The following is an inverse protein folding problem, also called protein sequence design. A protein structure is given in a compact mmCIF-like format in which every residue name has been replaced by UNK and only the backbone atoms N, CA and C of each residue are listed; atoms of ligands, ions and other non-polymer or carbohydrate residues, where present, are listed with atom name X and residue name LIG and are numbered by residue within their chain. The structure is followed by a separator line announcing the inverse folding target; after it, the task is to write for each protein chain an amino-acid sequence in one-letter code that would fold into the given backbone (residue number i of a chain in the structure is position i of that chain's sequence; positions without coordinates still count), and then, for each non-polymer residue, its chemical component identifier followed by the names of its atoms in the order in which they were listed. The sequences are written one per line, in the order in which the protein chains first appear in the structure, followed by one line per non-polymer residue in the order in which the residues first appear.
data_IF_380387904297
#
_entry.id   IF_380387904297
#
_cell.length_a   1.000
_cell.length_b   1.000
_cell.length_c   1.000
_cell.angle_alpha   90.00
_cell.angle_beta   90.00
_cell.angle_gamma   90.00
#
_symmetry.space_group_name_H-M   'P 1'
#
loop_
_entity.id
_entity.type
_entity.pdbx_description
1 polymer ?
#
# COMPACT_ATOMS: atom_id res chain seq x y z
N UNK A 1 47.22 -17.08 49.40
CA UNK A 1 47.27 -17.48 47.47
C UNK A 1 46.38 -17.30 46.73
N UNK A 2 45.75 -16.22 46.07
CA UNK A 2 46.43 -14.99 45.42
C UNK A 2 46.79 -15.27 44.14
N UNK A 3 45.74 -14.86 43.14
CA UNK A 3 46.08 -14.36 41.67
C UNK A 3 45.73 -15.98 40.81
N UNK A 4 44.60 -14.99 40.14
CA UNK A 4 44.94 -14.59 38.60
C UNK A 4 43.38 -15.31 38.18
N UNK A 5 42.84 -13.94 37.98
CA UNK A 5 41.28 -13.42 37.01
C UNK A 5 41.36 -12.21 36.56
N UNK A 6 42.38 -11.75 35.42
CA UNK A 6 42.12 -10.48 35.29
C UNK A 6 42.98 -11.22 33.43
N UNK A 7 41.31 -10.58 32.67
CA UNK A 7 41.66 -10.22 30.91
C UNK A 7 40.22 -11.18 30.49
N UNK A 8 39.31 -10.98 30.13
CA UNK A 8 38.22 -11.16 28.76
C UNK A 8 37.28 -10.37 29.32
N UNK A 9 37.03 -8.72 29.40
CA UNK A 9 36.39 -7.76 29.03
C UNK A 9 36.93 -6.66 28.26
N UNK A 10 36.74 -6.52 26.81
CA UNK A 10 36.40 -5.58 26.11
C UNK A 10 37.01 -6.31 24.89
N UNK A 11 35.91 -7.05 24.05
CA UNK A 11 35.57 -6.85 22.91
C UNK A 11 33.88 -7.19 22.56
N UNK A 12 32.73 -6.44 23.17
CA UNK A 12 32.08 -6.24 22.78
C UNK A 12 30.99 -5.17 22.90
N UNK A 13 31.54 -3.99 22.22
CA UNK A 13 31.33 -2.68 22.32
C UNK A 13 30.99 -2.10 20.57
N UNK A 14 31.41 -2.42 19.65
CA UNK A 14 31.46 -2.15 18.36
C UNK A 14 30.93 -2.46 17.41
N UNK A 15 29.48 -3.67 17.72
CA UNK A 15 28.59 -3.63 16.92
C UNK A 15 27.18 -3.05 17.38
N UNK A 16 26.64 -2.13 18.23
CA UNK A 16 26.12 -1.53 18.99
C UNK A 16 25.33 -0.01 18.24
N UNK A 17 26.68 0.62 17.48
CA UNK A 17 26.18 1.70 17.16
C UNK A 17 25.74 2.22 15.53
N UNK A 18 25.95 1.14 14.81
CA UNK A 18 25.47 0.34 13.08
C UNK A 18 24.00 0.69 13.38
N UNK A 19 23.36 -0.03 13.79
CA UNK A 19 21.74 -0.23 14.25
C UNK A 19 20.90 0.97 14.72
N UNK A 20 21.51 1.51 15.90
CA UNK A 20 20.82 2.69 16.15
C UNK A 20 20.78 4.51 15.07
N UNK A 21 21.86 3.71 14.68
CA UNK A 21 22.12 5.31 13.43
C UNK A 21 21.03 4.92 12.06
N UNK A 22 20.53 3.84 11.55
CA UNK A 22 19.97 3.03 10.84
C UNK A 22 18.56 3.58 11.32
N UNK A 23 18.02 3.50 12.37
CA UNK A 23 16.63 3.48 12.63
C UNK A 23 16.42 5.29 12.94
N UNK A 24 17.37 6.13 13.45
CA UNK A 24 17.32 7.10 13.65
C UNK A 24 16.90 7.80 12.02
N UNK A 25 17.52 7.79 11.21
CA UNK A 25 17.27 8.23 9.69
C UNK A 25 16.28 7.92 9.22
N UNK A 26 15.75 6.84 9.49
CA UNK A 26 14.01 6.31 9.30
C UNK A 26 13.10 7.01 9.96
N UNK A 27 13.43 7.71 11.21
CA UNK A 27 12.68 8.45 12.16
C UNK A 27 12.41 9.63 11.75
N UNK A 28 13.46 10.43 11.65
CA UNK A 28 13.52 11.67 10.98
C UNK A 28 13.22 11.79 9.64
N UNK A 29 12.68 11.02 8.95
CA UNK A 29 11.86 10.81 7.28
C UNK A 29 10.69 10.49 7.56
N UNK A 30 9.77 10.24 8.58
CA UNK A 30 8.51 9.80 8.81
C UNK A 30 7.91 11.71 9.40
N UNK A 31 7.02 11.90 9.09
CA UNK A 31 6.35 12.97 9.04
C UNK A 31 5.90 13.15 9.93
N UNK A 32 6.00 14.27 10.64
CA UNK A 32 5.35 14.23 12.23
C UNK A 32 4.02 14.97 12.09
N UNK A 33 2.76 14.85 12.53
CA UNK A 33 1.63 15.62 12.07
C UNK A 33 2.24 17.21 13.45
N UNK A 34 2.02 18.15 12.73
CA UNK A 34 2.39 19.66 12.92
C UNK A 34 1.88 19.45 14.82
N UNK A 35 2.48 20.26 15.59
CA UNK A 35 3.08 19.94 16.86
C UNK A 35 1.49 20.79 17.34
N UNK A 36 1.22 21.24 18.68
CA UNK A 36 -0.17 21.30 19.31
C UNK A 36 -0.34 22.57 19.57
N UNK A 37 1.15 23.68 19.72
CA UNK A 37 1.37 25.00 19.88
C UNK A 37 0.96 25.87 18.36
N UNK A 38 -0.10 26.01 18.17
CA UNK A 38 -0.72 27.26 17.81
C UNK A 38 -1.97 26.89 16.58
N UNK A 39 -2.65 27.97 16.20
CA UNK A 39 -3.91 27.27 15.00
C UNK A 39 -3.26 26.75 14.26
N UNK A 40 -4.20 24.96 14.14
CA UNK A 40 -3.86 24.19 13.45
C UNK A 40 -4.42 24.73 11.99
N UNK A 41 -2.99 24.73 11.09
CA UNK A 41 -3.90 24.48 9.85
C UNK A 41 -3.93 23.11 8.94
N UNK A 42 -4.54 23.19 7.93
CA UNK A 42 -4.96 22.24 7.08
C UNK A 42 -3.72 21.74 6.15
N UNK A 43 -3.42 20.80 6.35
CA UNK A 43 -1.92 20.15 6.16
C UNK A 43 -2.40 18.65 5.04
N UNK A 44 -1.41 18.72 4.12
CA UNK A 44 -1.17 17.21 3.58
C UNK A 44 0.06 17.69 2.91
N UNK A 45 0.63 16.13 3.39
CA UNK A 45 1.66 16.02 2.43
C UNK A 45 2.04 14.49 2.14
N UNK A 46 2.96 14.38 1.00
CA UNK A 46 3.40 13.03 0.54
C UNK A 46 4.83 12.62 0.60
N UNK A 47 4.98 11.73 1.26
CA UNK A 47 6.44 10.94 1.11
C UNK A 47 6.41 9.92 0.56
N UNK A 48 7.53 9.42 -0.16
CA UNK A 48 8.22 8.58 -1.02
C UNK A 48 9.33 7.76 -0.59
N UNK A 49 8.85 6.70 -0.09
CA UNK A 49 10.45 5.70 0.06
C UNK A 49 10.47 4.98 -0.43
N UNK A 50 12.18 4.35 -0.68
CA UNK A 50 12.77 3.41 -1.65
C UNK A 50 12.25 3.64 -3.18
N UNK A 51 12.50 5.18 -3.27
CA UNK A 51 12.38 5.51 -4.91
C UNK A 51 12.78 5.11 -5.98
N UNK A 52 12.12 4.56 -6.43
CA UNK A 52 12.51 4.54 -8.38
C UNK A 52 12.62 2.79 -8.28
N UNK A 53 12.10 2.05 -6.74
CA UNK A 53 12.55 1.04 -6.91
C UNK A 53 11.09 -0.12 -7.10
N UNK A 54 11.10 -1.39 -7.48
CA UNK A 54 10.05 -2.40 -6.75
C UNK A 54 8.76 -2.14 -5.76
N UNK A 55 9.66 -1.46 -4.58
CA UNK A 55 9.31 -1.51 -3.55
C UNK A 55 9.05 0.11 -2.97
N UNK A 56 8.80 0.80 -3.88
CA UNK A 56 8.46 1.86 -3.89
C UNK A 56 6.94 2.32 -3.00
N UNK A 57 7.18 3.19 -1.51
CA UNK A 57 5.87 3.69 -1.01
C UNK A 57 5.46 5.07 -1.01
N UNK A 58 4.19 4.97 -1.34
CA UNK A 58 4.14 6.77 -0.98
C UNK A 58 3.32 6.07 0.28
N UNK A 59 3.09 7.68 1.22
CA UNK A 59 2.91 7.32 2.10
C UNK A 59 1.92 9.37 2.20
N UNK A 60 0.91 9.02 2.69
CA UNK A 60 -0.11 10.99 2.50
C UNK A 60 -0.59 10.86 3.94
N UNK A 61 -0.48 12.16 4.17
CA UNK A 61 -1.06 12.89 5.53
C UNK A 61 -1.75 13.75 5.68
N UNK A 62 -2.61 13.43 6.17
CA UNK A 62 -3.66 14.45 6.47
C UNK A 62 -3.79 15.15 7.65
N UNK A 63 -4.00 16.38 7.83
CA UNK A 63 -4.29 16.75 9.12
C UNK A 63 -5.69 17.65 8.78
N UNK A 64 -6.81 17.24 9.66
CA UNK A 64 -7.79 18.36 9.72
C UNK A 64 -7.66 19.66 10.75
N UNK A 65 -8.17 20.97 10.76
CA UNK A 65 -7.98 21.93 11.62
C UNK A 65 -8.26 21.39 13.25
N UNK A 66 -9.47 21.20 13.42
CA UNK A 66 -9.64 20.48 14.95
C UNK A 66 -8.78 19.20 15.21
N UNK A 67 -8.13 18.80 16.42
CA UNK A 67 -7.27 17.81 16.78
C UNK A 67 -8.78 16.79 16.84
N UNK A 68 -7.98 15.66 16.88
CA UNK A 68 -8.80 13.97 17.33
C UNK A 68 -8.00 13.10 16.49
N UNK A 69 -8.32 12.02 16.59
CA UNK A 69 -7.90 10.77 16.08
C UNK A 69 -6.84 10.65 15.19
N UNK A 70 -6.01 9.99 15.23
CA UNK A 70 -5.26 9.54 13.75
C UNK A 70 -5.47 7.90 13.32
N UNK A 71 -5.86 8.15 12.14
CA UNK A 71 -6.37 6.81 11.55
C UNK A 71 -5.45 6.32 10.33
N UNK A 72 -4.67 5.00 10.39
CA UNK A 72 -3.72 4.92 9.42
C UNK A 72 -4.66 3.65 8.66
N UNK A 73 -4.58 3.91 7.04
CA UNK A 73 -4.72 2.57 6.38
C UNK A 73 -3.70 2.43 5.27
N UNK A 74 -3.62 0.69 5.59
CA UNK A 74 -2.63 -0.02 4.47
C UNK A 74 -3.98 -0.58 3.54
N UNK A 75 -3.02 -0.82 2.54
CA UNK A 75 -3.56 -1.35 1.54
C UNK A 75 -2.65 -2.22 0.34
N UNK A 76 -3.26 -2.84 -0.33
CA UNK A 76 -2.13 -3.13 -1.10
C UNK A 76 -1.09 -4.44 -1.00
N UNK A 77 -1.31 -4.84 0.09
CA UNK A 77 -0.65 -6.24 0.97
C UNK A 77 -0.35 -7.13 -0.08
N UNK A 78 -1.27 -7.28 -0.76
CA UNK A 78 -1.74 -8.35 -2.16
C UNK A 78 -1.95 -7.59 -3.21
N UNK A 79 -1.52 -8.27 -4.20
CA UNK A 79 -1.47 -7.12 -5.53
C UNK A 79 -2.27 -7.91 -6.01
N UNK A 80 -2.87 -8.90 -5.79
CA UNK A 80 -4.42 -9.17 -6.47
C UNK A 80 -5.44 -9.24 -6.14
N UNK A 81 -5.34 -8.32 -4.93
CA UNK A 81 -6.67 -7.62 -4.35
C UNK A 81 -6.94 -5.99 -4.85
N UNK A 82 -6.92 -5.73 -5.76
CA UNK A 82 -7.53 -4.34 -6.67
C UNK A 82 -8.33 -3.42 -6.01
N UNK A 83 -9.02 -4.06 -5.47
CA UNK A 83 -10.25 -3.27 -4.89
C UNK A 83 -9.70 -2.69 -3.47
N UNK A 84 -8.76 -3.06 -2.79
CA UNK A 84 -7.98 -2.15 -1.29
C UNK A 84 -7.26 -1.34 -1.90
N UNK A 85 -6.26 -1.84 -2.62
CA UNK A 85 -5.32 -0.41 -3.16
C UNK A 85 -6.05 0.70 -3.67
N UNK A 86 -7.22 0.41 -4.65
CA UNK A 86 -7.84 1.30 -5.31
C UNK A 86 -8.67 2.15 -4.54
N UNK A 87 -9.41 1.51 -3.04
CA UNK A 87 -10.13 2.19 -2.87
C UNK A 87 -9.45 2.84 -1.65
N UNK A 88 -8.02 2.69 -1.16
CA UNK A 88 -7.25 3.65 -0.26
C UNK A 88 -6.65 4.71 -1.47
N UNK A 89 -6.08 4.36 -2.36
CA UNK A 89 -6.11 5.68 -3.29
C UNK A 89 -6.54 6.51 -3.10
N UNK A 90 -8.45 6.70 -3.38
CA UNK A 90 -9.61 7.86 -3.27
C UNK A 90 -9.30 8.36 -1.87
N UNK A 91 -8.83 7.99 -0.92
CA UNK A 91 -8.20 8.80 0.16
C UNK A 91 -6.77 9.58 0.19
N UNK A 92 -5.93 9.45 -0.61
CA UNK A 92 -4.98 10.08 -0.89
C UNK A 92 -5.15 12.09 -0.85
N UNK A 93 -6.01 12.18 -1.12
CA UNK A 93 -6.13 13.39 -1.51
C UNK A 93 -7.06 13.82 -0.57
N UNK A 94 -7.80 13.00 0.81
CA UNK A 94 -9.02 13.39 1.54
C UNK A 94 -8.58 14.83 2.11
N UNK A 95 -9.29 15.73 2.26
CA UNK A 95 -9.32 16.77 2.90
C UNK A 95 -10.14 16.85 4.52
N UNK A 96 -9.49 16.63 5.65
CA UNK A 96 -9.89 16.71 6.91
C UNK A 96 -10.61 18.17 7.75
N UNK A 97 -11.45 17.99 8.07
CA UNK A 97 -12.17 19.07 9.37
C UNK A 97 -11.31 18.79 10.36
N UNK A 98 -11.30 17.21 10.80
CA UNK A 98 -10.95 17.13 12.14
C UNK A 98 -10.13 15.61 12.14
N UNK A 99 -9.30 15.65 12.76
CA UNK A 99 -8.25 14.56 13.33
C UNK A 99 -7.74 14.40 12.28
N UNK A 100 -6.63 13.33 11.66
CA UNK A 100 -5.76 12.81 11.52
C UNK A 100 -5.59 11.45 10.74
N UNK A 101 -5.05 11.37 9.38
CA UNK A 101 -5.79 10.63 8.20
C UNK A 101 -3.80 10.49 7.89
N UNK A 102 -3.37 8.91 7.57
CA UNK A 102 -1.96 8.27 6.99
C UNK A 102 -2.80 7.34 6.01
N UNK A 103 -2.39 7.39 4.89
CA UNK A 103 -2.79 5.94 3.82
C UNK A 103 -1.50 5.92 3.12
N UNK A 104 -1.41 4.56 2.90
CA UNK A 104 -0.75 3.89 2.79
C UNK A 104 -1.77 3.02 1.55
N UNK A 105 -1.80 3.44 0.30
CA UNK A 105 -2.64 2.66 -0.85
C UNK A 105 -1.85 1.84 -1.55
N UNK A 106 -0.49 1.48 -1.60
CA UNK A 106 0.31 0.51 -2.47
C UNK A 106 1.39 0.07 -1.32
N UNK A 107 1.10 -0.70 -0.22
CA UNK A 107 2.20 -1.20 0.74
C UNK A 107 3.43 -2.24 -0.25
N UNK A 108 2.79 -2.74 -0.68
CA UNK A 108 3.61 -3.96 -1.79
C UNK A 108 3.53 -3.46 -3.05
N UNK A 109 4.29 -2.93 -3.24
CA UNK A 109 4.33 -2.24 -5.08
C UNK A 109 4.67 -3.69 -6.24
N UNK A 110 5.33 -4.35 -5.84
CA UNK A 110 6.46 -5.56 -6.50
C UNK A 110 4.63 -6.57 -6.59
N UNK A 111 4.18 -6.61 -5.62
CA UNK A 111 2.85 -7.63 -5.52
C UNK A 111 1.76 -6.98 -6.44
N UNK A 112 1.72 -6.09 -6.42
CA UNK A 112 0.85 -4.92 -7.61
C UNK A 112 1.20 -5.07 -8.65
N UNK A 113 2.02 -4.81 -9.31
CA UNK A 113 3.03 -5.28 -10.41
C UNK A 113 3.05 -6.42 -10.96
N UNK A 114 3.12 -7.20 -10.49
CA UNK A 114 3.09 -8.51 -10.64
C UNK A 114 1.94 -9.47 -10.77
N UNK A 115 0.48 -8.50 -10.83
CA UNK A 115 -0.88 -9.07 -9.79
C UNK A 115 -0.94 -10.38 -9.27
N UNK A 116 0.04 -10.47 -7.84
CA UNK A 116 0.21 -11.76 -7.47
C UNK A 116 -0.04 -11.14 -5.23
N UNK A 117 -0.25 -12.39 -4.68
CA UNK A 117 -0.64 -11.88 -3.67
C UNK A 117 1.17 -12.46 -3.11
N UNK A 118 2.18 -12.55 -3.62
CA UNK A 118 3.42 -12.37 -2.75
C UNK A 118 4.09 -11.84 -2.97
N UNK A 119 5.01 -11.22 -2.53
CA UNK A 119 5.86 -10.02 -2.12
C UNK A 119 7.15 -10.41 -2.70
N UNK A 120 8.10 -9.99 -2.98
CA UNK A 120 9.33 -9.72 -3.96
C UNK A 120 10.33 -10.89 -3.24
N UNK A 121 10.21 -11.53 -2.41
CA UNK A 121 10.87 -12.75 -1.40
C UNK A 121 10.05 -14.33 -2.13
N UNK A 122 8.86 -13.96 -2.50
CA UNK A 122 8.40 -14.86 -2.97
C UNK A 122 6.60 -15.78 -1.63
N UNK A 123 6.59 -15.21 -0.41
CA UNK A 123 6.04 -15.79 0.85
C UNK A 123 4.89 -14.46 0.47
N UNK A 124 4.02 -14.33 1.27
CA UNK A 124 2.85 -13.85 1.79
C UNK A 124 3.24 -12.60 3.04
N UNK A 125 3.28 -10.91 2.57
CA UNK A 125 3.42 -10.37 3.37
C UNK A 125 2.80 -9.99 4.61
N UNK A 126 1.51 -10.36 4.64
CA UNK A 126 0.85 -10.12 5.73
C UNK A 126 1.12 -11.60 6.70
N UNK A 127 2.38 -12.12 6.41
CA UNK A 127 3.01 -13.38 7.11
C UNK A 127 4.09 -12.50 8.08
N UNK A 128 4.45 -11.57 7.53
CA UNK A 128 6.03 -11.34 8.17
C UNK A 128 6.17 -10.07 9.43
N UNK A 129 5.14 -9.82 9.76
CA UNK A 129 4.88 -8.86 10.30
C UNK A 129 4.91 -9.91 12.13
N UNK A 130 5.99 -9.66 12.78
CA UNK A 130 6.31 -10.31 13.88
C UNK A 130 7.55 -8.79 14.84
N UNK A 131 7.82 -9.45 16.20
CA UNK A 131 8.35 -8.60 17.17
C UNK A 131 10.11 -8.26 16.60
N UNK A 132 10.54 -9.84 16.40
CA UNK A 132 12.04 -9.56 15.54
C UNK A 132 12.14 -9.26 14.41
N UNK A 133 13.18 -8.29 14.48
CA UNK A 133 13.60 -7.49 13.35
C UNK A 133 14.50 -8.77 12.67
N UNK A 134 14.16 -9.49 11.54
CA UNK A 134 14.98 -9.96 10.39
C UNK A 134 15.47 -9.31 9.45
N UNK A 135 16.58 -9.28 9.45
CA UNK A 135 16.98 -8.43 7.87
C UNK A 135 17.33 -8.76 7.00
N UNK A 136 17.02 -10.21 6.78
CA UNK A 136 17.73 -10.88 5.79
C UNK A 136 16.28 -10.80 4.52
N UNK A 137 15.16 -11.06 4.63
CA UNK A 137 13.91 -10.93 3.84
C UNK A 137 13.88 -9.48 3.11
N UNK A 138 13.93 -9.23 1.48
CA UNK A 138 13.36 -8.23 1.22
C UNK A 138 12.65 -7.37 0.82
N UNK A 139 11.46 -7.98 1.89
CA UNK A 139 10.32 -6.91 2.18
C UNK A 139 10.49 -6.65 3.55
N UNK A 140 11.49 -7.22 4.31
CA UNK A 140 11.47 -6.42 5.98
C UNK A 140 11.68 -5.13 5.85
N UNK A 141 12.08 -4.28 4.87
CA UNK A 141 12.04 -2.76 5.06
C UNK A 141 10.69 -1.91 4.77
N UNK A 142 9.97 -3.09 4.05
CA UNK A 142 8.40 -2.42 4.05
C UNK A 142 7.42 -2.95 5.11
N UNK A 143 7.56 -3.69 5.91
CA UNK A 143 7.38 -4.32 6.49
C UNK A 143 7.94 -3.64 7.85
N UNK A 144 9.16 -3.29 8.27
CA UNK A 144 10.15 -1.85 9.10
C UNK A 144 9.29 -0.65 8.52
N UNK A 145 8.85 -0.08 7.73
CA UNK A 145 8.03 0.90 7.59
C UNK A 145 6.95 1.08 8.06
N UNK A 146 6.05 -0.08 8.07
CA UNK A 146 4.56 -0.23 8.15
C UNK A 146 4.46 -0.31 9.65
N UNK A 147 5.45 -1.29 10.00
CA UNK A 147 5.47 -1.15 12.24
C UNK A 147 5.94 0.35 12.28
N UNK A 148 6.51 1.46 11.39
CA UNK A 148 6.91 2.99 11.77
C UNK A 148 5.62 3.55 12.05
N UNK A 149 4.81 3.41 10.79
CA UNK A 149 3.63 4.20 10.90
C UNK A 149 2.58 3.99 11.68
N UNK A 150 2.93 2.82 12.24
CA UNK A 150 1.82 2.19 13.26
C UNK A 150 1.61 3.14 14.75
N UNK A 151 3.19 3.23 14.45
CA UNK A 151 3.49 4.16 16.19
C UNK A 151 2.80 5.50 16.38
N UNK A 152 2.59 6.03 14.97
CA UNK A 152 2.15 7.58 14.70
C UNK A 152 0.16 7.64 14.45
N UNK A 153 -0.12 6.25 14.61
CA UNK A 153 -1.92 6.23 15.02
C UNK A 153 -2.64 5.44 16.06
N UNK A 154 -3.62 5.52 15.81
CA UNK A 154 -4.84 5.15 17.09
C UNK A 154 -5.40 3.78 16.52
N UNK A 155 -5.67 4.21 15.04
CA UNK A 155 -6.47 3.42 15.04
C UNK A 155 -5.97 3.18 13.37
N UNK A 156 -5.79 1.50 12.85
CA UNK A 156 -5.63 0.99 11.81
C UNK A 156 -6.64 0.19 11.08
N UNK A 157 -6.33 0.31 9.83
CA UNK A 157 -6.97 -0.41 8.65
C UNK A 157 -6.31 -0.81 7.52
N UNK A 158 -6.29 -1.98 7.82
CA UNK A 158 -5.92 -3.01 6.12
C UNK A 158 -6.99 -3.53 5.14
N UNK A 159 -6.92 -3.35 4.02
CA UNK A 159 -7.88 -2.79 2.79
C UNK A 159 -7.69 -4.39 2.48
N UNK A 160 -8.50 -5.39 2.13
CA UNK A 160 -8.68 -6.50 1.35
C UNK A 160 -9.27 -6.99 0.83
N UNK A 161 -9.42 -7.98 -0.27
CA UNK A 161 -10.65 -8.88 -0.71
C UNK A 161 -10.70 -10.22 -0.85
N UNK A 162 -11.65 -10.67 -0.06
CA UNK A 162 -11.37 -12.06 0.26
C UNK A 162 -12.73 -12.65 -1.28
N UNK A 163 -12.24 -14.17 -1.30
CA UNK A 163 -13.41 -15.12 -2.08
C UNK A 163 -14.66 -15.33 -1.40
N UNK A 164 -15.75 -15.39 -1.41
CA UNK A 164 -17.01 -15.40 -0.97
C UNK A 164 -17.56 -14.77 -0.12
N UNK A 165 -18.36 -14.90 0.91
CA UNK A 165 -19.08 -14.28 2.02
C UNK A 165 -18.69 -15.14 3.21
N UNK A 166 -18.34 -13.81 4.27
CA UNK A 166 -18.02 -14.86 5.30
C UNK A 166 -19.58 -15.10 6.12
N UNK A 167 -19.23 -15.96 6.60
CA UNK A 167 -20.62 -16.23 7.76
C UNK A 167 -20.18 -17.49 8.94
N UNK A 168 -20.82 -17.08 10.29
CA UNK A 168 -20.10 -17.63 11.29
C UNK A 168 -20.92 -19.14 11.44
N UNK A 169 -21.55 -19.31 10.73
CA UNK A 169 -22.12 -20.81 10.42
C UNK A 169 -22.07 -21.40 8.78
N UNK A 170 -22.00 -22.51 8.30
CA UNK A 170 -22.26 -22.83 6.81
C UNK A 170 -23.12 -23.08 6.20
N UNK A 171 -23.25 -21.89 5.16
CA UNK A 171 -24.76 -21.93 4.64
C UNK A 171 -24.71 -22.77 3.43
N UNK A 172 -23.64 -22.39 2.30
CA UNK A 172 -23.12 -23.17 1.26
C UNK A 172 -21.54 -22.94 1.20
N UNK A 173 -21.13 -23.04 -0.01
CA UNK A 173 -19.56 -23.63 -0.59
C UNK A 173 -18.92 -21.85 -0.65
N UNK A 174 -19.89 -20.92 -0.98
CA UNK A 174 -19.71 -19.54 -1.45
C UNK A 174 -19.60 -18.67 0.31
N UNK A 175 -20.68 -19.01 1.01
CA UNK A 175 -21.25 -18.19 2.63
C UNK A 175 -21.03 -19.55 3.56
N UNK A 176 -19.84 -18.99 4.22
CA UNK A 176 -19.85 -20.14 5.37
C UNK A 176 -18.58 -19.50 6.06
N UNK A 177 -17.43 -20.43 7.44
CA UNK A 177 -17.15 -19.54 8.13
C UNK A 177 -15.11 -19.50 7.35
N UNK A 178 -14.58 -19.87 6.53
CA UNK A 178 -13.57 -20.17 5.68
C UNK A 178 -13.86 -19.44 4.81
N UNK A 179 -14.57 -18.29 4.55
CA UNK A 179 -14.59 -17.36 3.63
C UNK A 179 -14.58 -16.36 4.21
N UNK A 180 -13.23 -15.00 3.01
CA UNK A 180 -13.38 -13.66 3.94
C UNK A 180 -13.95 -13.00 3.28
N UNK A 181 -14.93 -12.80 1.93
CA UNK A 181 -15.07 -11.53 1.61
C UNK A 181 -16.54 -10.95 2.29
N UNK A 182 -16.76 -9.87 1.97
CA UNK A 182 -17.56 -8.72 3.15
C UNK A 182 -17.85 -9.12 4.35
N UNK A 183 -16.61 -8.75 4.99
CA UNK A 183 -16.52 -8.85 6.92
C UNK A 183 -15.70 -7.53 7.28
N UNK A 184 -15.62 -7.60 8.44
CA UNK A 184 -14.88 -6.48 9.11
C UNK A 184 -14.35 -7.63 9.76
N UNK A 185 -12.84 -8.14 9.85
CA UNK A 185 -11.66 -8.76 10.56
C UNK A 185 -11.05 -8.21 11.79
N UNK A 186 -11.04 -9.19 12.99
CA UNK A 186 -10.83 -8.51 14.36
C UNK A 186 -10.09 -9.85 14.95
N UNK A 187 -9.47 -9.47 15.76
CA UNK A 187 -8.15 -10.42 16.26
C UNK A 187 -9.07 -11.09 17.72
N UNK A 188 -9.76 -10.05 17.99
CA UNK A 188 -10.30 -10.56 19.74
C UNK A 188 -11.59 -9.93 19.38
N UNK A 189 -12.48 -9.70 20.54
CA UNK A 189 -13.89 -9.11 20.72
C UNK A 189 -13.02 -7.71 21.56
N UNK A 190 -12.60 -7.99 23.17
CA UNK A 190 -11.98 -7.58 23.43
C UNK A 190 -10.42 -7.56 24.01
N UNK A 191 -9.83 -6.31 23.57
CA UNK A 191 -8.00 -6.10 24.71
C UNK A 191 -7.98 -5.77 25.26
N UNK A 192 -7.15 -6.05 26.18
CA UNK A 192 -6.89 -5.41 27.41
C UNK A 192 -5.29 -4.35 27.46
N UNK A 193 -5.56 -3.15 27.51
CA UNK A 193 -4.17 -2.72 27.63
C UNK A 193 -2.95 -2.81 28.80
N UNK A 194 -1.82 -2.66 28.53
CA UNK A 194 -1.03 -2.98 29.63
C UNK A 194 -0.80 -1.51 30.68
N UNK A 195 -1.95 -0.23 30.19
CA UNK A 195 -2.25 0.73 31.20
C UNK A 195 -3.71 0.91 31.44
N UNK A 196 -4.05 -0.46 31.67
CA UNK A 196 -5.28 -1.04 31.48
C UNK A 196 -6.93 -0.38 31.47
N UNK A 197 -6.64 0.19 30.02
CA UNK A 197 -7.71 0.38 29.11
C UNK A 197 -8.30 -0.33 28.37
N UNK A 198 -9.24 -0.82 27.94
CA UNK A 198 -10.17 -1.98 27.31
C UNK A 198 -10.41 -1.32 25.88
N UNK A 199 -9.71 -1.78 24.81
CA UNK A 199 -10.19 -2.10 23.56
C UNK A 199 -11.46 -2.43 23.62
N UNK A 200 -12.40 -2.35 22.91
CA UNK A 200 -13.61 -3.19 22.46
C UNK A 200 -13.95 -3.19 21.10
N UNK A 201 -12.98 -3.93 19.87
CA UNK A 201 -12.84 -3.69 18.78
C UNK A 201 -14.27 -4.52 18.18
N UNK A 202 -15.19 -5.39 19.05
CA UNK A 202 -16.21 -6.65 18.36
C UNK A 202 -17.62 -5.46 18.49
N UNK A 203 -17.10 -4.43 19.14
CA UNK A 203 -18.25 -3.28 19.70
C UNK A 203 -18.26 -2.47 18.67
N UNK A 204 -17.33 -1.69 18.42
CA UNK A 204 -17.01 -1.03 16.96
C UNK A 204 -17.22 -1.46 15.47
N UNK A 205 -16.78 -3.05 15.32
CA UNK A 205 -16.70 -3.56 14.39
C UNK A 205 -18.12 -3.76 13.64
N UNK A 206 -19.31 -4.30 14.49
CA UNK A 206 -20.58 -4.22 14.62
C UNK A 206 -21.37 -3.11 14.82
N UNK A 207 -20.67 -2.02 15.56
CA UNK A 207 -21.96 -0.52 14.79
C UNK A 207 -21.20 0.12 13.51
N UNK A 208 -20.01 -0.52 12.94
CA UNK A 208 -19.75 0.49 11.57
C UNK A 208 -20.42 -0.54 10.79
N UNK A 209 -20.23 -2.15 10.94
CA UNK A 209 -21.02 -2.79 10.00
C UNK A 209 -22.50 -2.64 9.79
N UNK A 210 -23.20 -2.33 11.00
CA UNK A 210 -24.60 -2.05 11.65
C UNK A 210 -24.95 -0.41 10.24
N UNK A 211 -24.46 0.32 10.60
CA UNK A 211 -24.41 1.52 9.38
C UNK A 211 -24.17 1.61 8.11
N UNK A 212 -23.22 0.60 7.55
CA UNK A 212 -23.07 0.63 6.87
C UNK A 212 -23.97 -0.04 6.02
N UNK A 213 -24.23 -1.67 6.57
CA UNK A 213 -25.57 -2.29 5.72
C UNK A 213 -26.92 -1.90 5.56
N UNK A 214 -27.26 -0.48 6.35
CA UNK A 214 -28.41 -0.19 6.15
C UNK A 214 -28.75 0.67 4.45
N UNK A 215 -27.59 0.75 3.97
CA UNK A 215 -27.38 1.72 3.00
C UNK A 215 -26.88 0.50 1.70
N UNK A 216 -27.02 -0.72 2.02
CA UNK A 216 -26.92 -1.59 1.04
C UNK A 216 -27.86 -2.60 0.82
N UNK A 217 -28.99 -2.39 -0.38
CA UNK A 217 -29.62 -3.10 -0.71
C UNK A 217 -30.08 -4.49 -0.71
N UNK A 218 -28.91 -5.12 -1.30
CA UNK A 218 -28.38 -6.68 -1.43
C UNK A 218 -28.51 -7.35 -0.04
N UNK A 219 -28.72 -8.02 0.59
CA UNK A 219 -28.41 -8.06 1.58
C UNK A 219 -27.44 -9.30 1.66
N UNK A 220 -26.79 -9.98 0.51
CA UNK A 220 -25.91 -10.79 0.53
C UNK A 220 -24.86 -9.91 0.73
N UNK A 221 -24.36 -9.03 0.27
CA UNK A 221 -23.48 -8.47 0.14
C UNK A 221 -23.40 -7.12 1.95
N UNK A 222 -24.19 -7.36 2.49
CA UNK A 222 -23.88 -7.16 4.25
C UNK A 222 -22.81 -7.54 4.45
N UNK A 223 -21.99 -6.56 5.27
CA UNK A 223 -20.48 -6.91 6.22
C UNK A 223 -21.03 -7.45 7.85
N UNK A 224 -20.45 -8.75 7.81
CA UNK A 224 -20.66 -9.57 8.86
C UNK A 224 -19.04 -8.58 9.87
N UNK A 225 -18.74 -9.41 11.05
CA UNK A 225 -18.17 -9.39 11.90
C UNK A 225 -17.51 -10.64 12.26
N UNK A 226 -15.90 -10.75 11.51
CA UNK A 226 -15.15 -12.10 11.76
C UNK A 226 -14.25 -11.93 12.45
N UNK A 227 -14.20 -12.61 13.91
CA UNK A 227 -13.60 -12.69 14.84
C UNK A 227 -12.95 -14.20 14.93
N UNK A 228 -11.24 -13.89 14.29
CA UNK A 228 -10.94 -14.70 14.29
C UNK A 228 -10.12 -15.47 15.38
N UNK A 229 -10.33 -14.90 16.52
CA UNK A 229 -9.85 -15.29 17.88
C UNK A 229 -8.62 -16.03 17.74
N UNK A 230 -7.60 -14.99 17.25
CA UNK A 230 -6.03 -15.05 17.25
C UNK A 230 -5.27 -15.50 18.37
N UNK A 231 -5.69 -14.58 19.11
CA UNK A 231 -4.93 -14.99 21.02
C UNK A 231 -5.13 -16.47 21.24
N UNK A 232 -6.24 -16.75 21.08
CA UNK A 232 -6.77 -18.34 21.77
C UNK A 232 -5.72 -19.17 20.72
N UNK A 233 -5.01 -19.92 21.75
CA UNK A 233 -4.54 -21.48 21.93
C UNK A 233 -4.91 -21.83 20.74
N UNK A 234 -6.26 -22.07 20.66
CA UNK A 234 -7.02 -22.88 19.77
C UNK A 234 -7.50 -22.32 18.90
N UNK A 235 -7.19 -21.17 18.25
CA UNK A 235 -7.57 -20.36 17.13
C UNK A 235 -7.52 -20.95 15.37
N UNK A 236 -8.35 -21.46 14.88
CA UNK A 236 -8.68 -22.13 13.39
C UNK A 236 -7.39 -21.23 12.39
N UNK A 237 -7.19 -20.19 13.26
CA UNK A 237 -6.44 -18.86 12.33
C UNK A 237 -4.88 -18.30 13.24
N UNK A 238 -4.07 -19.06 13.35
CA UNK A 238 -2.62 -19.45 14.27
C UNK A 238 -1.52 -18.21 12.97
N UNK A 239 -2.10 -18.72 11.79
CA UNK A 239 -0.95 -17.98 10.97
C UNK A 239 -1.26 -16.57 11.16
N UNK A 240 -3.00 -15.79 11.56
CA UNK A 240 -2.84 -14.41 11.58
C UNK A 240 -2.02 -14.12 12.42
N UNK A 241 -1.38 -14.60 13.69
CA UNK A 241 -0.64 -13.97 14.85
C UNK A 241 0.97 -13.24 13.86
N UNK A 242 1.44 -13.47 12.57
CA UNK A 242 1.72 -12.93 11.72
C UNK A 242 1.54 -12.03 10.88
N UNK A 243 -0.07 -11.52 10.97
CA UNK A 243 -0.45 -10.68 10.13
C UNK A 243 -0.37 -9.03 10.39
N UNK A 244 -0.62 -7.90 9.43
CA UNK A 244 -0.74 -6.52 10.12
C UNK A 244 -1.15 -6.43 11.04
N UNK A 245 -2.58 -7.08 10.71
CA UNK A 245 -3.29 -6.28 12.39
C UNK A 245 -3.42 -7.14 13.35
N UNK A 246 -2.79 -8.34 13.79
CA UNK A 246 -2.28 -8.50 15.19
C UNK A 246 -1.26 -7.72 15.62
N UNK A 247 0.10 -7.69 14.44
CA UNK A 247 0.68 -7.02 14.74
C UNK A 247 0.37 -5.76 15.79
N UNK A 248 -0.30 -5.05 15.09
CA UNK A 248 -0.88 -3.47 15.62
C UNK A 248 -1.29 -3.75 16.91
N UNK A 249 -1.83 -4.94 17.07
CA UNK A 249 -3.26 -5.14 18.42
C UNK A 249 -2.02 -5.62 19.62
N UNK A 250 -1.45 -6.73 19.22
CA UNK A 250 -0.88 -7.25 20.15
C UNK A 250 0.86 -6.61 20.22
N UNK A 251 1.55 -5.94 19.27
CA UNK A 251 2.71 -5.46 19.89
C UNK A 251 2.81 -3.65 19.90
N UNK A 252 2.12 -3.26 18.57
CA UNK A 252 1.54 -1.67 19.11
C UNK A 252 0.56 -1.10 19.76
N UNK A 253 -0.25 -2.03 20.38
CA UNK A 253 -1.54 -1.91 21.36
C UNK A 253 -2.37 -0.99 21.01
N UNK A 254 -2.94 -0.66 19.42
CA UNK A 254 -3.44 -0.23 18.89
C UNK A 254 -4.68 -1.05 17.98
N UNK A 255 -6.05 -0.10 18.15
CA UNK A 255 -7.01 -0.74 17.56
C UNK A 255 -6.89 -0.83 15.67
N UNK A 256 -7.18 -2.20 15.64
CA UNK A 256 -6.52 -2.72 14.25
C UNK A 256 -7.62 -3.66 13.94
N UNK A 257 -8.42 -3.26 12.37
CA UNK A 257 -9.20 -3.68 11.66
C UNK A 257 -9.17 -4.63 10.42
N UNK A 258 -9.06 -5.89 9.21
CA UNK A 258 -8.88 -6.08 8.54
C UNK A 258 -10.42 -6.16 7.97
N UNK A 259 -10.45 -4.84 6.45
CA UNK A 259 -11.67 -4.57 5.79
C UNK A 259 -11.80 -5.54 4.39
N UNK A 260 -12.28 -6.44 4.27
CA UNK A 260 -12.47 -7.11 3.34
C UNK A 260 -14.03 -7.19 2.84
N UNK A 261 -13.78 -6.64 0.71
CA UNK A 261 -14.64 -6.68 0.13
C UNK A 261 -14.41 -7.84 -0.34
N UNK A 262 -15.86 -8.67 -0.81
CA UNK A 262 -15.92 -10.08 -1.85
C UNK A 262 -15.35 -9.81 -3.17
N UNK A 263 -14.33 -11.05 -3.50
CA UNK A 263 -14.20 -10.87 -4.75
C UNK A 263 -15.57 -11.44 -6.21
N UNK A 264 -16.33 -11.64 -5.32
CA UNK A 264 -17.62 -12.31 -6.14
C UNK A 264 -18.18 -11.64 -6.42
N UNK A 265 -18.07 -10.08 -6.97
CA UNK A 265 -18.46 -9.15 -7.42
C UNK A 265 -18.02 -7.83 -8.32
N UNK A 266 -18.44 -7.05 -9.50
CA UNK A 266 -18.01 -6.12 -10.43
C UNK A 266 -16.35 -5.42 -9.63
N UNK A 267 -15.59 -5.33 -9.41
CA UNK A 267 -14.13 -4.15 -9.23
C UNK A 267 -14.90 -3.02 -8.66
N UNK A 268 -15.80 -1.97 -9.51
CA UNK A 268 -16.53 -1.15 -8.84
C UNK A 268 -17.22 -1.16 -7.46
N UNK A 269 -17.74 -2.32 -7.91
CA UNK A 269 -18.91 -2.66 -6.48
C UNK A 269 -17.85 -3.20 -5.24
N UNK A 270 -16.68 -3.60 -5.34
CA UNK A 270 -16.01 -3.94 -4.33
C UNK A 270 -15.42 -3.17 -3.66
N UNK A 271 -15.19 -2.13 -4.49
CA UNK A 271 -14.30 -0.32 -4.17
C UNK A 271 -15.72 0.79 -3.11
N UNK A 272 -16.98 0.23 -3.92
CA UNK A 272 -17.82 0.60 -3.65
C UNK A 272 -18.14 0.42 -2.20
N UNK A 273 -17.99 -0.82 -1.73
CA UNK A 273 -18.18 -1.89 -0.61
C UNK A 273 -17.14 -1.08 0.84
N UNK A 274 -16.12 -0.70 0.22
CA UNK A 274 -14.88 -0.95 0.83
C UNK A 274 -14.79 1.04 1.34
N UNK A 275 -15.35 1.64 -0.11
CA UNK A 275 -14.86 3.18 0.45
C UNK A 275 -16.69 2.81 1.62
N UNK A 276 -17.75 2.26 1.33
CA UNK A 276 -18.83 2.68 2.90
C UNK A 276 -18.49 2.37 4.09
N UNK A 277 -17.27 1.00 3.80
CA UNK A 277 -16.69 0.74 5.44
C UNK A 277 -15.66 1.46 5.78
N UNK A 278 -15.03 2.09 4.91
CA UNK A 278 -13.87 3.10 5.07
C UNK A 278 -14.38 4.04 5.90
N UNK A 279 -15.61 4.65 5.42
CA UNK A 279 -16.23 6.04 5.75
C UNK A 279 -17.18 5.72 6.83
N UNK A 280 -17.65 4.44 6.97
CA UNK A 280 -18.15 4.58 8.17
C UNK A 280 -17.04 4.36 9.42
N UNK A 281 -15.47 3.67 9.42
CA UNK A 281 -14.56 3.51 10.37
C UNK A 281 -14.31 5.23 10.52
N UNK A 282 -13.98 5.62 9.80
CA UNK A 282 -13.57 7.16 9.53
C UNK A 282 -14.65 7.78 10.46
N UNK A 283 -15.64 7.63 10.06
CA UNK A 283 -17.07 8.90 10.34
C UNK A 283 -17.36 8.33 12.53
N UNK A 284 -17.15 6.63 12.50
CA UNK A 284 -17.29 6.23 14.04
C UNK A 284 -15.81 6.98 14.91
N UNK A 285 -14.99 6.77 14.61
CA UNK A 285 -13.89 7.12 15.22
C UNK A 285 -13.74 8.77 15.25
N UNK A 286 -14.45 9.36 15.10
CA UNK A 286 -14.75 10.91 14.82
C UNK A 286 -13.99 11.76 14.21
N UNK A 287 -13.55 11.01 13.07
CA UNK A 287 -12.91 11.96 12.00
C UNK A 287 -14.05 12.45 11.01
N UNK A 288 -13.70 13.70 10.83
CA UNK A 288 -14.63 14.19 9.66
C UNK A 288 -13.97 15.09 8.46
N UNK A 289 -14.74 14.41 7.29
CA UNK A 289 -13.92 14.94 6.05
C UNK A 289 -14.72 16.13 5.81
N UNK A 290 -14.00 17.20 4.96
CA UNK A 290 -14.94 17.93 4.02
C UNK A 290 -15.53 17.29 3.06
N UNK A 291 -15.78 16.47 2.41
CA UNK A 291 -16.56 15.62 1.46
C UNK A 291 -15.85 13.96 1.58
N UNK A 292 -16.76 13.29 1.76
CA UNK A 292 -16.07 11.76 1.54
C UNK A 292 -16.40 11.03 0.18
N UNK A 293 -15.31 10.38 -0.08
CA UNK A 293 -15.24 9.69 -1.56
C UNK A 293 -16.57 9.09 -1.98
N UNK A 294 -17.53 9.04 -3.03
CA UNK A 294 -18.60 8.45 -3.59
C UNK A 294 -18.51 7.07 -3.46
N UNK A 295 -19.80 6.43 -2.80
CA UNK A 295 -19.79 5.06 -2.61
C UNK A 295 -20.75 4.48 -3.78
N UNK A 296 -21.33 5.51 -4.82
CA UNK A 296 -21.49 5.13 -5.96
C UNK A 296 -21.03 4.26 -6.97
N UNK A 297 -21.10 2.58 -7.26
CA UNK A 297 -20.23 1.51 -8.54
C UNK A 297 -20.17 2.47 -9.51
N UNK A 298 -21.59 2.99 -10.21
CA UNK A 298 -21.35 3.91 -11.21
C UNK A 298 -20.17 5.15 -11.75
N UNK A 299 -20.59 5.79 -10.05
CA UNK A 299 -19.63 7.21 -10.20
C UNK A 299 -17.73 6.45 -10.16
N UNK A 300 -17.55 5.58 -9.29
CA UNK A 300 -16.43 4.94 -9.63
C UNK A 300 -16.09 4.06 -10.90
N UNK A 301 -16.89 3.32 -11.26
CA UNK A 301 -16.79 2.78 -13.01
C UNK A 301 -16.05 4.03 -13.73
N UNK A 302 -17.12 5.41 -13.68
CA UNK A 302 -16.21 6.50 -14.47
C UNK A 302 -14.97 6.86 -13.87
N UNK A 303 -14.98 6.82 -12.48
CA UNK A 303 -13.52 7.67 -12.38
C UNK A 303 -12.69 6.53 -12.54
N UNK A 304 -12.50 5.55 -12.64
CA UNK A 304 -11.65 4.27 -12.79
C UNK A 304 -11.11 4.63 -14.56
N UNK A 305 -12.11 4.69 -15.44
CA UNK A 305 -11.67 5.16 -16.86
C UNK A 305 -11.45 6.07 -17.07
N UNK A 306 -11.63 7.53 -16.18
CA UNK A 306 -10.60 8.69 -16.64
C UNK A 306 -9.34 8.76 -15.93
N UNK A 307 -9.22 7.77 -14.83
CA UNK A 307 -7.80 7.42 -14.37
C UNK A 307 -6.85 6.61 -14.98
N UNK A 308 -7.18 6.26 -16.45
CA UNK A 308 -6.47 5.61 -17.25
C UNK A 308 -6.13 6.30 -18.52
N UNK A 309 -6.22 7.20 -18.04
CA UNK A 309 -6.40 8.64 -19.31
C UNK A 309 -5.31 9.14 -19.33
N UNK A 310 -4.17 9.03 -20.38
CA UNK A 310 -3.18 9.96 -20.21
C UNK A 310 -2.64 10.75 -21.76
N UNK A 311 -1.92 11.39 -22.05
CA UNK A 311 -1.41 12.60 -23.06
C UNK A 311 0.05 12.11 -23.34
N UNK A 312 0.59 11.68 -22.55
CA UNK A 312 2.19 11.16 -23.55
C UNK A 312 2.86 10.56 -21.78
N UNK A 313 4.24 10.42 -22.31
CA UNK A 313 5.39 10.17 -21.63
C UNK A 313 6.38 11.42 -21.47
N UNK A 314 6.84 12.00 -20.63
CA UNK A 314 7.71 13.10 -20.51
C UNK A 314 9.30 12.18 -20.33
N UNK A 315 9.90 12.37 -21.02
CA UNK A 315 11.03 11.07 -21.41
C UNK A 315 12.18 12.41 -21.48
N UNK A 316 13.66 11.86 -20.93
CA UNK A 316 15.06 12.47 -21.33
C UNK A 316 16.07 11.75 -22.16
N UNK A 317 15.98 12.16 -22.97
CA UNK A 317 16.60 11.32 -24.05
C UNK A 317 17.86 11.93 -24.32
N UNK A 318 19.08 11.39 -24.01
CA UNK A 318 20.45 11.89 -23.56
C UNK A 318 19.93 13.01 -22.70
N UNK A 319 20.65 14.36 -23.35
CA UNK A 319 20.63 15.56 -22.24
C UNK A 319 19.35 16.30 -22.44
N UNK A 320 18.27 15.73 -23.66
CA UNK A 320 17.21 16.11 -24.49
C UNK A 320 15.47 15.95 -23.61
N UNK A 321 15.11 16.83 -23.01
CA UNK A 321 13.63 16.26 -22.61
C UNK A 321 13.09 15.72 -24.22
N UNK A 322 11.79 15.34 -24.03
CA UNK A 322 10.59 14.78 -25.05
C UNK A 322 9.22 14.64 -24.41
N UNK A 323 8.39 15.11 -25.05
CA UNK A 323 6.99 14.39 -24.74
C UNK A 323 6.47 13.37 -25.79
N UNK A 324 6.44 11.91 -25.88
CA UNK A 324 6.08 10.79 -26.55
C UNK A 324 4.54 10.91 -26.17
N UNK A 325 3.97 11.04 -27.58
CA UNK A 325 2.52 11.06 -26.77
C UNK A 325 2.31 9.40 -27.15
N UNK A 326 0.70 9.31 -27.14
CA UNK A 326 0.43 7.81 -27.03
C UNK A 326 0.52 6.78 -28.03
N UNK A 327 1.08 5.79 -28.28
CA UNK A 327 0.54 4.93 -30.06
C UNK A 327 1.89 5.50 -30.58
N UNK A 328 2.70 6.30 -30.13
CA UNK A 328 4.00 6.62 -30.77
C UNK A 328 5.10 5.31 -30.59
N UNK A 329 5.92 5.61 -31.70
CA UNK A 329 6.94 4.33 -31.84
C UNK A 329 8.33 5.45 -31.26
N UNK A 330 9.35 5.01 -30.26
CA UNK A 330 10.60 5.64 -29.74
C UNK A 330 11.58 5.19 -30.79
N UNK A 331 12.20 6.73 -31.60
CA UNK A 331 13.47 5.85 -32.26
C UNK A 331 14.37 6.65 -31.40
N UNK A 332 15.35 5.72 -31.34
CA UNK A 332 17.03 5.94 -30.75
C UNK A 332 18.07 5.45 -31.57
N UNK A 333 19.32 5.85 -31.10
CA UNK A 333 20.22 5.07 -31.75
C UNK A 333 20.88 4.47 -30.92
N UNK A 334 21.86 2.84 -30.88
CA UNK A 334 22.67 2.22 -30.46
C UNK A 334 23.79 3.03 -29.13
N UNK A 335 22.85 3.22 -27.85
CA UNK A 335 24.35 3.62 -26.97
C UNK A 335 23.14 4.80 -26.07
N UNK A 336 22.03 5.55 -26.55
CA UNK A 336 21.20 6.21 -26.37
C UNK A 336 20.92 6.14 -25.21
N UNK A 337 20.84 7.05 -24.24
CA UNK A 337 20.16 7.16 -23.12
C UNK A 337 19.01 7.49 -22.68
N UNK A 338 17.89 6.52 -22.04
CA UNK A 338 16.92 6.64 -22.26
C UNK A 338 16.01 6.99 -20.53
N UNK A 339 15.70 8.05 -20.15
CA UNK A 339 15.19 8.46 -19.12
C UNK A 339 13.53 8.63 -18.94
N UNK A 340 12.82 7.67 -17.97
CA UNK A 340 11.60 8.01 -18.02
C UNK A 340 10.94 8.84 -16.91
N UNK A 341 10.68 10.35 -17.04
CA UNK A 341 10.69 11.49 -16.27
C UNK A 341 9.27 11.37 -15.42
N UNK A 342 8.08 11.26 -16.62
CA UNK A 342 7.09 11.65 -15.80
C UNK A 342 5.55 11.23 -16.97
N UNK A 343 4.38 10.53 -16.56
CA UNK A 343 3.52 10.39 -17.27
C UNK A 343 2.54 11.46 -17.11
N UNK A 344 2.07 11.81 -18.16
CA UNK A 344 1.60 13.15 -18.58
C UNK A 344 -0.50 12.24 -18.69
N UNK A 345 -1.03 12.52 -17.09
CA UNK A 345 -2.07 12.09 -16.96
C UNK A 345 -3.07 12.67 -16.27
N UNK A 346 -4.49 12.65 -16.62
CA UNK A 346 -5.16 13.42 -15.52
C UNK A 346 -4.97 13.09 -14.01
N UNK A 347 -4.91 11.33 -13.79
CA UNK A 347 -4.57 11.14 -12.43
C UNK A 347 -3.27 10.67 -12.22
N UNK A 348 -2.52 11.52 -11.65
CA UNK A 348 -0.74 11.20 -11.77
C UNK A 348 -0.36 10.09 -11.17
N UNK A 349 -0.69 9.42 -9.99
CA UNK A 349 -0.25 7.82 -9.32
C UNK A 349 -0.82 6.93 -10.22
N UNK A 350 0.11 5.72 -9.17
CA UNK A 350 0.07 4.81 -9.46
C UNK A 350 0.33 4.05 -11.26
N UNK A 351 1.09 5.12 -11.81
CA UNK A 351 1.58 4.64 -13.33
C UNK A 351 3.18 3.94 -12.79
N UNK A 352 3.79 3.38 -13.68
CA UNK A 352 4.83 2.16 -13.86
C UNK A 352 5.17 2.15 -15.05
N UNK A 353 5.89 2.68 -15.77
CA UNK A 353 6.85 2.33 -16.59
C UNK A 353 7.82 1.30 -16.42
N UNK A 354 8.43 0.49 -17.49
CA UNK A 354 9.53 -0.90 -17.69
C UNK A 354 9.90 -0.85 -19.00
N UNK A 355 10.83 -1.37 -19.16
CA UNK A 355 11.37 -2.03 -20.75
C UNK A 355 10.90 -3.61 -20.35
N UNK A 356 10.90 -4.01 -21.22
CA UNK A 356 10.45 -5.12 -21.42
C UNK A 356 12.00 -6.10 -21.38
N UNK A 357 12.87 -6.05 -21.36
CA UNK A 357 14.34 -6.51 -21.36
C UNK A 357 14.78 -6.14 -20.03
N UNK A 358 14.28 -5.53 -19.24
CA UNK A 358 14.16 -5.30 -17.53
C UNK A 358 14.16 -6.23 -16.53
N UNK A 359 14.69 -6.26 -15.77
CA UNK A 359 13.72 -7.33 -14.42
C UNK A 359 13.40 -5.99 -13.57
N UNK A 360 12.89 -5.52 -14.27
CA UNK A 360 12.37 -3.55 -13.00
C UNK A 360 11.16 -4.18 -13.47
N UNK A 361 10.12 -3.63 -12.77
CA UNK A 361 8.31 -3.42 -12.87
C UNK A 361 8.87 -1.85 -12.98
N UNK A 362 9.18 -1.28 -12.06
CA UNK A 362 9.19 0.47 -11.53
C UNK A 362 10.46 0.76 -12.51
N UNK A 363 10.45 1.56 -13.79
CA UNK A 363 11.25 1.71 -14.29
C UNK A 363 11.33 3.82 -14.25
N UNK A 364 10.45 4.44 -13.29
CA UNK A 364 10.28 5.91 -13.10
C UNK A 364 12.04 6.29 -12.70
N UNK A 365 12.07 7.81 -13.46
CA UNK A 365 13.79 8.35 -12.86
C UNK A 365 14.32 7.37 -13.15
N UNK A 366 14.36 6.15 -13.80
CA UNK A 366 15.46 5.37 -14.10
C UNK A 366 16.51 5.66 -15.56
N UNK A 367 17.94 5.26 -15.64
CA UNK A 367 18.27 5.35 -16.64
C UNK A 367 18.46 4.35 -17.53
N UNK A 368 18.06 4.58 -18.68
CA UNK A 368 17.98 3.36 -19.18
C UNK A 368 19.07 3.03 -20.70
N UNK A 369 20.27 2.25 -20.82
CA UNK A 369 21.42 2.68 -22.03
C UNK A 369 20.62 1.49 -23.10
N UNK A 370 20.51 2.15 -24.15
CA UNK A 370 19.27 1.21 -24.82
C UNK A 370 20.38 0.54 -26.41
N UNK A 371 20.28 -0.53 -26.04
CA UNK A 371 21.40 -1.55 -27.36
C UNK A 371 21.09 -1.80 -28.25
N UNK A 372 19.20 -2.23 -28.34
CA UNK A 372 18.84 -3.34 -29.01
C UNK A 372 17.39 -2.57 -29.18
N UNK A 373 16.63 -3.08 -30.15
CA UNK A 373 15.04 -2.72 -29.89
C UNK A 373 14.68 -3.46 -28.99
N UNK A 374 13.46 -2.28 -28.18
CA UNK A 374 12.98 -3.15 -26.92
C UNK A 374 11.49 -2.23 -26.88
N UNK A 375 11.19 -2.49 -25.75
CA UNK A 375 9.43 -2.04 -25.58
C UNK A 375 9.58 -1.37 -24.21
N UNK A 376 8.94 -0.33 -24.09
CA UNK A 376 8.75 0.21 -23.01
C UNK A 376 7.17 0.42 -22.71
N UNK A 377 6.47 -0.71 -21.59
CA UNK A 377 5.72 -1.30 -20.66
C UNK A 377 5.00 -0.01 -19.99
N UNK A 378 4.04 0.82 -20.74
CA UNK A 378 3.61 1.55 -19.50
C UNK A 378 1.98 0.87 -18.53
N UNK A 379 2.28 0.22 -17.01
CA UNK A 379 1.18 -0.29 -16.39
C UNK A 379 0.80 1.44 -15.16
N UNK A 380 -0.74 0.85 -15.21
CA UNK A 380 -1.78 1.69 -14.30
C UNK A 380 -2.20 0.64 -13.49
N UNK A 381 -1.66 0.97 -12.04
CA UNK A 381 -1.84 0.10 -10.79
C UNK A 381 -1.56 -1.64 -11.07
N UNK A 382 -0.43 -2.19 -11.93
CA UNK A 382 -0.15 -3.28 -12.61
C UNK A 382 -1.04 -3.80 -13.65
N UNK A 383 -1.93 -2.64 -14.36
CA UNK A 383 -2.34 -2.90 -15.96
C UNK A 383 -2.05 -2.71 -16.83
N UNK A 384 -1.38 -3.42 -17.45
CA UNK A 384 -1.19 -2.75 -18.97
C UNK A 384 -1.68 -1.62 -19.72
N UNK A 385 -1.09 -0.95 -20.07
CA UNK A 385 -2.17 0.33 -20.94
C UNK A 385 -1.59 0.38 -22.06
N UNK A 386 -0.44 0.84 -22.06
CA UNK A 386 0.29 1.20 -23.69
C UNK A 386 1.48 0.51 -23.37
N UNK A 387 1.69 0.17 -24.58
CA UNK A 387 3.17 -0.12 -25.23
C UNK A 387 3.48 0.50 -26.14
N UNK A 388 4.64 1.33 -25.85
CA UNK A 388 5.34 1.88 -26.99
C UNK A 388 6.91 1.47 -27.22
N UNK A 389 7.06 0.97 -28.96
CA UNK A 389 8.21 0.00 -29.79
C UNK A 389 8.92 1.00 -29.59
N UNK A 390 10.63 0.83 -29.13
CA UNK A 390 11.84 1.08 -29.00
C UNK A 390 12.44 0.26 -30.20
N UNK A 391 12.84 1.41 -31.36
CA UNK A 391 13.59 0.91 -32.42
C UNK A 391 14.63 2.41 -32.76
N UNK A 392 15.94 1.14 -32.34
CA UNK A 392 17.39 1.18 -32.82
C UNK A 392 17.83 1.63 -34.39
N UNK A 393 18.40 2.00 -34.20
CA UNK A 393 19.03 2.29 -35.72
C UNK A 393 20.56 2.12 -35.57
N UNK A 394 20.95 1.20 -36.30
CA UNK A 394 22.52 0.91 -36.27
C UNK A 394 23.46 2.30 -36.82
N UNK A 395 24.31 2.07 -35.94
CA UNK A 395 25.35 3.15 -36.31
C UNK A 395 26.51 2.58 -37.30
N UNK A 396 25.89 1.73 -38.15
CA UNK A 396 26.79 1.14 -39.52
C UNK A 396 27.16 2.43 -40.40
N UNK A 397 28.76 2.77 -40.17
CA UNK A 397 28.40 4.08 -40.80
C UNK A 397 28.57 3.00 -42.62
N UNK A 398 28.25 4.10 -43.57
CA UNK A 398 28.17 3.77 -44.62
C UNK A 398 29.40 3.82 -45.27
N UNK A 399 30.15 2.43 -45.33
CA UNK A 399 31.35 2.81 -46.30
C UNK A 399 30.71 2.93 -47.81
N UNK A 400 30.68 4.13 -48.10
CA UNK A 400 31.13 4.48 -49.86
C UNK A 400 32.13 3.79 -50.48
N UNK A 401 31.59 2.58 -50.96
CA UNK A 401 32.44 1.67 -51.31
C UNK A 401 32.75 2.78 -52.67
N UNK A 402 34.16 3.15 -52.75
CA UNK A 402 34.57 4.32 -53.92
C UNK A 402 34.98 3.14 -55.26
N UNK A 403 33.92 3.81 -56.09
CA UNK A 403 34.32 2.79 -57.26
C UNK A 403 35.59 2.67 -57.85
N UNK A 404 36.14 1.75 -58.56
CA UNK A 404 37.64 2.04 -59.60
C UNK A 404 36.59 2.39 -60.49
#
# INVERSE_FOLDING_TARGET
MENHCRHRFLKRRWFLFVGIFGLFFLLDSLGDFPNEKGERKLFSETKTFFRGTDQEVEVYYHSGKEPGSTMLIFAGIHGDESGGYLTADRYADLKLVKGNLIVVPRLNLYAILTKKRAGLSGGDMNRKFHPSEENEDPDDKIVGLAKSLMDQADIILNLHQGYGFYSPVWVDDSRNPIRWGQCNVIDVSIFDLPDGRRLNLELFAREVAHRINTRILDRRYHFQVNNTNTFHKNSLHQEQRRSLTYYALAWKHKMAFGLEATKNCSLPQAISYLTMAVNGMLERSGLVAMTFPSVSAAAIEEELKRNEEFSGLRVKINDREKLIPPKSEILLTQGDRLQILSVEAKHPRGWYPSLSGSNMYNGMGKVFVIRQNDQLILQKYGKKVEVFNILVKSNIPFHQEAGI
#
